data_IF_737569648653
#
_entry.id   IF_737569648653
#
_cell.length_a   1.000
_cell.length_b   1.000
_cell.length_c   1.000
_cell.angle_alpha   90.00
_cell.angle_beta   90.00
_cell.angle_gamma   90.00
#
_symmetry.space_group_name_H-M   'P 1'
#
loop_
_entity.id
_entity.type
_entity.pdbx_description
1 polymer ?
#
# COMPACT_ATOMS: atom_id res chain seq x y z
N UNK A 1 27.46 -11.67 -4.75
CA UNK A 1 26.25 -11.82 -4.60
C UNK A 1 25.75 -10.46 -4.82
N UNK A 2 25.58 -10.04 -5.78
CA UNK A 2 25.50 -8.66 -5.84
C UNK A 2 23.81 -8.59 -6.61
N UNK A 3 23.16 -7.42 -6.43
CA UNK A 3 22.20 -6.85 -7.39
C UNK A 3 20.89 -7.25 -6.81
N UNK A 4 20.65 -7.50 -5.74
CA UNK A 4 19.30 -7.80 -5.39
C UNK A 4 18.97 -6.08 -4.56
N UNK A 5 19.58 -5.06 -3.95
CA UNK A 5 19.68 -4.17 -2.92
C UNK A 5 19.79 -2.69 -3.77
N UNK A 6 19.59 -2.82 -5.34
CA UNK A 6 19.27 -1.59 -5.55
C UNK A 6 18.05 -1.10 -5.88
N UNK A 7 17.30 -0.16 -4.56
CA UNK A 7 16.39 0.86 -5.06
C UNK A 7 14.96 -0.09 -5.37
N UNK A 8 14.42 -0.75 -4.10
CA UNK A 8 13.04 -0.68 -3.11
C UNK A 8 12.92 0.91 -3.09
N UNK A 9 11.82 1.59 -3.68
CA UNK A 9 11.14 2.62 -3.36
C UNK A 9 10.76 3.01 -2.46
N UNK A 10 11.71 3.90 -1.36
CA UNK A 10 11.64 4.51 -0.10
C UNK A 10 9.86 4.65 0.35
N UNK A 11 8.89 5.19 -0.35
CA UNK A 11 7.71 5.61 -0.25
C UNK A 11 6.70 5.05 -0.34
N UNK A 12 7.35 3.92 -1.72
CA UNK A 12 5.91 2.65 -1.59
C UNK A 12 6.45 1.81 -0.58
N UNK A 13 7.60 0.98 0.18
CA UNK A 13 7.57 0.85 1.19
C UNK A 13 7.22 1.73 2.62
N UNK A 14 7.27 2.50 2.85
CA UNK A 14 7.10 3.08 3.96
C UNK A 14 5.53 3.33 3.77
N UNK A 15 4.47 3.24 2.40
CA UNK A 15 3.38 2.91 2.62
C UNK A 15 2.89 1.26 2.75
N UNK A 16 3.02 0.92 2.29
CA UNK A 16 3.05 -0.80 2.63
C UNK A 16 2.83 -1.20 4.33
N UNK A 17 4.35 -0.29 4.83
CA UNK A 17 4.54 -0.66 6.17
C UNK A 17 3.19 -0.36 7.01
N UNK A 18 3.11 1.06 6.60
CA UNK A 18 1.99 2.06 7.21
C UNK A 18 0.40 1.28 7.28
N UNK A 19 0.38 0.68 5.54
CA UNK A 19 -0.90 -0.32 5.64
C UNK A 19 -1.03 -1.59 6.29
N UNK A 20 0.17 -2.59 6.39
CA UNK A 20 -0.05 -3.66 7.07
C UNK A 20 0.11 -3.16 8.75
N UNK A 21 0.81 -2.31 9.07
CA UNK A 21 0.41 -1.73 10.86
C UNK A 21 -1.10 -1.14 11.04
N UNK A 22 -2.07 -1.17 9.70
CA UNK A 22 -2.69 -1.02 9.90
C UNK A 22 -4.08 -2.15 9.86
N UNK A 23 -3.66 -3.20 9.27
CA UNK A 23 -4.27 -4.42 9.33
C UNK A 23 -5.31 -4.96 10.29
N UNK A 24 -6.05 -5.57 9.97
CA UNK A 24 -7.13 -6.11 11.15
C UNK A 24 -7.28 -7.53 10.36
N UNK A 25 -7.20 -8.52 11.12
CA UNK A 25 -7.53 -10.19 10.52
C UNK A 25 -9.11 -10.18 10.50
N UNK A 26 -10.29 -9.43 10.97
CA UNK A 26 -11.34 -9.46 10.62
C UNK A 26 -11.98 -8.96 9.70
N UNK A 27 -11.17 -7.85 9.18
CA UNK A 27 -11.41 -7.43 8.34
C UNK A 27 -10.83 -8.14 6.96
N UNK A 28 -9.49 -8.37 7.52
CA UNK A 28 -8.86 -9.37 5.90
C UNK A 28 -9.80 -10.63 5.95
N UNK A 29 -10.25 -11.12 6.69
CA UNK A 29 -11.52 -13.09 6.60
C UNK A 29 -12.89 -12.23 5.96
N UNK A 30 -13.16 -11.48 6.14
CA UNK A 30 -14.27 -10.41 5.78
C UNK A 30 -13.81 -10.36 4.26
N UNK A 31 -12.97 -9.44 4.12
CA UNK A 31 -12.42 -9.04 2.42
C UNK A 31 -12.55 -11.18 1.63
N UNK A 32 -11.91 -11.44 2.00
CA UNK A 32 -11.64 -12.83 1.28
C UNK A 32 -12.53 -13.81 1.20
N UNK A 33 -13.56 -13.49 1.82
CA UNK A 33 -15.21 -14.13 1.79
C UNK A 33 -15.61 -13.27 0.37
N UNK A 34 -15.64 -12.40 0.40
CA UNK A 34 -16.30 -11.48 -0.47
C UNK A 34 -16.06 -11.61 -1.73
N UNK A 35 -14.67 -12.00 -2.21
CA UNK A 35 -14.14 -11.85 -3.31
C UNK A 35 -14.40 -13.58 -3.60
N UNK A 36 -15.00 -14.12 -4.90
CA UNK A 36 -15.46 -15.43 -4.94
C UNK A 36 -14.11 -16.04 -5.62
N UNK A 37 -12.79 -15.45 -5.59
CA UNK A 37 -11.23 -15.41 -5.92
C UNK A 37 -10.42 -16.10 -5.04
N UNK A 38 -9.26 -16.20 -4.88
CA UNK A 38 -8.08 -16.09 -4.00
C UNK A 38 -7.19 -14.72 -3.96
N UNK A 39 -7.90 -13.95 -3.04
CA UNK A 39 -7.20 -12.45 -3.24
C UNK A 39 -6.23 -12.67 -2.04
N UNK A 40 -4.98 -11.52 -2.32
CA UNK A 40 -4.45 -11.47 -1.30
C UNK A 40 -4.59 -9.88 -0.59
N UNK A 41 -5.37 -10.08 0.53
CA UNK A 41 -5.85 -8.41 1.37
C UNK A 41 -4.90 -8.46 2.24
N UNK A 42 -4.27 -6.90 3.04
CA UNK A 42 -3.92 -7.14 4.21
C UNK A 42 -4.84 -6.86 4.96
N UNK A 43 -5.87 -6.00 5.02
CA UNK A 43 -7.44 -6.21 5.93
C UNK A 43 -7.87 -5.06 6.57
N UNK A 44 -7.82 -3.54 5.49
CA UNK A 44 -7.74 -2.62 6.03
C UNK A 44 -9.60 -2.23 5.38
N UNK A 45 -9.89 -1.18 6.18
CA UNK A 45 -11.42 -0.79 5.78
C UNK A 45 -11.23 0.51 4.66
N UNK A 46 -11.82 0.77 3.62
CA UNK A 46 -11.76 2.03 2.93
C UNK A 46 -11.38 3.16 3.35
N UNK A 47 -12.30 3.56 4.86
CA UNK A 47 -11.98 5.05 5.33
C UNK A 47 -10.48 4.96 5.81
N UNK A 48 -9.98 3.96 6.00
CA UNK A 48 -8.62 4.11 6.54
C UNK A 48 -7.35 3.91 5.76
N UNK A 49 -7.81 2.86 4.37
CA UNK A 49 -7.28 3.26 3.24
C UNK A 49 -7.14 4.89 2.58
N UNK A 50 -8.32 5.40 2.62
CA UNK A 50 -8.39 6.51 2.13
C UNK A 50 -7.26 8.05 2.88
N UNK A 51 -7.47 7.78 4.25
CA UNK A 51 -6.87 8.70 5.21
C UNK A 51 -5.48 8.17 4.83
N UNK A 52 -4.97 7.36 5.04
CA UNK A 52 -3.17 7.15 4.60
C UNK A 52 -2.99 7.24 3.08
N UNK A 53 -4.10 7.36 2.28
CA UNK A 53 -3.50 7.93 0.74
C UNK A 53 -3.67 9.02 0.86
N UNK A 54 -4.33 10.13 1.68
CA UNK A 54 -4.31 11.90 1.74
C UNK A 54 -2.90 12.16 1.95
N UNK A 55 -2.26 11.44 3.64
CA UNK A 55 -1.44 11.69 3.94
C UNK A 55 -0.53 11.46 3.33
N UNK A 56 0.12 10.31 2.70
CA UNK A 56 1.14 10.07 1.95
C UNK A 56 0.94 10.46 0.58
N UNK A 57 0.17 10.90 -0.08
CA UNK A 57 -0.24 11.94 -1.56
C UNK A 57 0.41 13.49 -1.43
N UNK A 58 0.33 13.62 -0.34
CA UNK A 58 1.16 14.90 -0.14
C UNK A 58 2.72 15.28 -0.94
N UNK A 59 3.14 14.09 -0.22
CA UNK A 59 5.07 13.62 -0.43
C UNK A 59 5.22 13.45 -1.92
N UNK A 60 4.36 13.25 -2.33
CA UNK A 60 4.46 12.84 -4.15
C UNK A 60 3.59 13.63 -5.29
N UNK A 61 2.88 14.45 -4.36
CA UNK A 61 2.04 15.53 -5.51
C UNK A 61 2.28 16.24 -6.50
N UNK A 62 3.68 16.96 -6.38
CA UNK A 62 4.53 17.41 -6.96
C UNK A 62 5.11 17.05 -8.05
N UNK A 63 5.45 15.92 -7.82
CA UNK A 63 5.67 14.68 -8.67
C UNK A 63 4.94 14.71 -10.39
N UNK A 64 5.74 14.70 -11.37
CA UNK A 64 5.02 14.50 -12.64
C UNK A 64 4.39 13.14 -12.72
N UNK A 65 3.78 12.67 -13.92
CA UNK A 65 2.60 11.45 -13.97
C UNK A 65 3.68 10.37 -13.85
N UNK A 66 5.03 10.71 -14.81
CA UNK A 66 6.22 9.64 -15.16
C UNK A 66 7.17 9.29 -13.76
N UNK A 67 7.50 10.35 -13.10
CA UNK A 67 8.05 10.20 -12.11
C UNK A 67 7.38 9.12 -10.45
N UNK A 68 5.77 9.68 -10.94
CA UNK A 68 5.12 8.73 -9.85
C UNK A 68 5.07 6.98 -10.49
N UNK A 69 4.54 7.23 -11.51
CA UNK A 69 5.16 5.60 -12.48
C UNK A 69 6.64 5.35 -12.12
N UNK A 70 7.45 5.93 -12.13
CA UNK A 70 9.07 5.10 -11.77
C UNK A 70 9.58 4.96 -10.47
N UNK A 71 8.31 5.00 -9.41
CA UNK A 71 9.10 4.69 -7.76
C UNK A 71 8.34 3.09 -8.10
#
# INVERSE_FOLDING_TARGET
MTVIKKIMSTEIEKIRQVLISNADEKTRISGERFFKESVKIHGLKSAVTEKIAKEHFASIRRKSKSEIFDL
#
